data_IF_692420085565
#
_entry.id   IF_692420085565
#
_cell.length_a   1.000
_cell.length_b   1.000
_cell.length_c   1.000
_cell.angle_alpha   90.00
_cell.angle_beta   90.00
_cell.angle_gamma   90.00
#
_symmetry.space_group_name_H-M   'P 1'
#
loop_
_entity.id
_entity.type
_entity.pdbx_description
1 polymer ?
#
# COMPACT_ATOMS: atom_id res chain seq x y z
N UNK A 1 8.32 4.36 -19.14
CA UNK A 1 8.84 3.64 -18.20
C UNK A 1 8.99 3.57 -16.47
N UNK A 2 8.62 2.89 -15.81
CA UNK A 2 8.68 3.21 -13.86
C UNK A 2 9.60 2.91 -13.93
N UNK A 3 10.27 3.82 -13.25
CA UNK A 3 11.56 3.97 -12.61
C UNK A 3 11.66 3.55 -11.15
N UNK A 4 12.48 3.02 -10.01
CA UNK A 4 12.72 2.22 -8.89
C UNK A 4 13.90 2.54 -8.45
N UNK A 5 14.12 2.47 -7.67
CA UNK A 5 15.65 2.21 -6.71
C UNK A 5 15.66 1.44 -5.57
N UNK A 6 16.36 0.61 -5.06
CA UNK A 6 16.78 -0.27 -3.97
C UNK A 6 18.30 -0.17 -3.69
N UNK A 7 18.03 -0.47 -2.11
CA UNK A 7 18.98 -1.03 -1.61
C UNK A 7 19.17 -2.31 -1.10
N UNK A 8 20.04 -2.80 -0.85
CA UNK A 8 20.34 -4.75 -0.38
C UNK A 8 19.56 -5.51 -1.39
N UNK A 9 18.80 -6.51 -0.88
CA UNK A 9 18.27 -7.69 -2.30
C UNK A 9 17.50 -6.93 -3.14
N UNK A 10 17.50 -7.87 -4.12
CA UNK A 10 16.35 -7.17 -4.84
C UNK A 10 14.53 -7.74 -4.42
N UNK A 11 14.36 -6.50 -4.51
CA UNK A 11 12.58 -6.44 -4.19
C UNK A 11 11.70 -7.49 -4.64
N UNK A 12 10.65 -7.83 -4.00
CA UNK A 12 10.22 -9.34 -4.47
C UNK A 12 9.70 -8.72 -5.78
N UNK A 13 9.52 -7.94 -6.38
CA UNK A 13 8.37 -7.29 -7.44
C UNK A 13 9.85 -7.16 -8.55
N UNK A 14 11.15 -7.26 -8.51
CA UNK A 14 12.11 -7.29 -9.25
C UNK A 14 12.84 -6.17 -10.35
N UNK A 15 12.22 -4.98 -9.91
CA UNK A 15 12.11 -3.94 -10.64
C UNK A 15 13.37 -2.88 -9.98
N UNK A 16 13.84 -1.72 -10.58
CA UNK A 16 14.70 -1.02 -10.35
C UNK A 16 16.26 -1.13 -10.06
N UNK A 17 16.65 -0.17 -9.82
CA UNK A 17 18.31 0.38 -10.11
C UNK A 17 18.60 0.22 -8.55
N UNK A 18 19.85 -1.21 -8.72
CA UNK A 18 20.39 -0.90 -7.07
C UNK A 18 21.17 0.03 -6.81
N UNK A 19 21.34 0.52 -5.67
CA UNK A 19 22.14 1.26 -4.76
C UNK A 19 22.52 1.10 -3.89
N UNK A 20 24.14 1.41 -3.86
CA UNK A 20 24.78 1.01 -2.22
C UNK A 20 24.09 1.40 -1.22
N UNK A 21 24.64 1.49 0.12
CA UNK A 21 23.68 1.63 1.36
C UNK A 21 23.80 3.21 1.54
N UNK A 22 23.62 4.07 2.49
CA UNK A 22 23.49 5.08 2.79
C UNK A 22 24.25 6.46 1.62
N UNK A 23 23.38 6.40 0.81
CA UNK A 23 22.89 7.36 -0.45
C UNK A 23 22.38 8.55 -0.56
N UNK A 24 23.24 9.63 -0.88
CA UNK A 24 22.02 10.78 -0.21
C UNK A 24 20.72 10.75 -0.96
N UNK A 25 20.09 11.66 -0.72
CA UNK A 25 18.68 12.09 -1.28
C UNK A 25 18.42 12.47 -2.49
N UNK A 26 19.43 13.14 -3.02
CA UNK A 26 20.09 13.38 -3.98
C UNK A 26 19.94 12.54 -5.63
N UNK A 27 20.84 11.39 -4.61
CA UNK A 27 20.72 10.51 -5.91
C UNK A 27 20.00 9.18 -5.24
N UNK A 28 18.96 9.28 -4.80
CA UNK A 28 17.86 8.39 -4.93
C UNK A 28 16.37 9.28 -5.23
N UNK A 29 16.41 10.39 -5.73
CA UNK A 29 15.53 11.19 -6.24
C UNK A 29 16.04 10.91 -8.16
N UNK A 30 17.27 10.45 -8.14
CA UNK A 30 18.36 10.23 -10.10
C UNK A 30 17.35 9.06 -9.97
N UNK A 31 18.31 8.18 -9.26
CA UNK A 31 17.72 6.70 -9.64
C UNK A 31 16.62 6.05 -9.17
N UNK A 32 15.60 6.44 -9.08
CA UNK A 32 13.96 5.92 -8.47
C UNK A 32 13.23 7.03 -9.30
N UNK A 33 13.96 7.78 -10.41
CA UNK A 33 12.97 8.73 -11.56
C UNK A 33 12.12 9.70 -10.45
N UNK A 34 12.86 10.38 -9.41
CA UNK A 34 11.96 11.34 -8.79
C UNK A 34 12.50 12.96 -8.87
N UNK A 35 13.75 13.02 -9.86
CA UNK A 35 13.84 14.17 -10.25
C UNK A 35 13.52 14.86 -11.28
N UNK A 36 12.36 15.09 -11.24
CA UNK A 36 10.91 16.31 -12.11
C UNK A 36 9.94 16.57 -10.87
N UNK A 37 9.70 17.85 -11.61
CA UNK A 37 8.93 18.62 -10.79
C UNK A 37 7.37 18.48 -11.41
N UNK A 38 6.24 18.45 -10.56
CA UNK A 38 4.97 18.50 -10.79
C UNK A 38 4.83 19.88 -11.30
N UNK A 39 4.53 20.39 -12.92
CA UNK A 39 4.16 21.68 -12.91
C UNK A 39 2.71 21.87 -13.27
N UNK A 40 1.92 23.05 -13.54
CA UNK A 40 0.34 23.19 -13.86
C UNK A 40 0.61 24.01 -15.10
N UNK A 41 -0.43 24.30 -15.85
CA UNK A 41 -1.19 25.01 -17.01
C UNK A 41 -2.35 25.22 -17.01
N UNK A 42 -2.74 26.38 -17.54
CA UNK A 42 -4.79 26.63 -17.68
C UNK A 42 -4.95 25.08 -17.94
N UNK A 43 -6.04 25.18 -18.13
CA UNK A 43 -7.10 24.50 -19.22
C UNK A 43 -7.62 25.47 -20.02
N UNK A 44 -8.15 25.26 -21.30
CA UNK A 44 -8.52 25.89 -22.22
C UNK A 44 -9.45 24.19 -22.95
N UNK A 45 -10.40 25.04 -23.94
CA UNK A 45 -11.54 24.06 -24.61
C UNK A 45 -11.58 24.74 -26.20
N UNK A 46 -11.95 24.31 -26.77
CA UNK A 46 -11.93 24.70 -28.26
C UNK A 46 -13.85 24.12 -28.60
N UNK A 47 -14.56 26.07 -28.48
CA UNK A 47 -15.48 26.09 -29.17
C UNK A 47 -15.95 26.58 -30.09
N UNK A 48 -17.41 26.02 -30.60
CA UNK A 48 -17.49 27.11 -32.38
C UNK A 48 -17.98 28.33 -31.86
N UNK A 49 -18.29 29.45 -32.59
CA UNK A 49 -18.75 30.64 -32.72
C UNK A 49 -19.91 29.99 -33.48
N UNK A 50 -20.83 31.19 -33.41
CA UNK A 50 -22.09 31.47 -34.28
C UNK A 50 -21.85 31.48 -36.06
N UNK A 51 -20.84 31.47 -36.09
CA UNK A 51 -20.05 31.32 -37.71
C UNK A 51 -19.14 30.36 -37.69
N UNK A 52 -19.23 29.66 -37.43
CA UNK A 52 -18.69 27.91 -37.00
C UNK A 52 -17.26 28.14 -37.32
N UNK A 53 -16.51 28.78 -36.51
CA UNK A 53 -14.94 29.31 -36.38
C UNK A 53 -14.68 28.90 -35.19
N UNK A 54 -13.72 27.87 -34.87
CA UNK A 54 -13.17 27.42 -33.53
C UNK A 54 -12.68 28.59 -32.89
N UNK A 55 -13.04 28.67 -31.50
CA UNK A 55 -12.05 29.74 -30.63
C UNK A 55 -11.82 29.12 -29.51
N UNK A 56 -10.68 29.37 -29.05
CA UNK A 56 -10.43 28.92 -26.95
C UNK A 56 -10.63 30.12 -26.63
N UNK A 57 -11.45 29.00 -25.63
CA UNK A 57 -11.95 29.28 -24.34
C UNK A 57 -11.22 29.24 -23.13
N UNK A 58 -11.28 29.83 -21.67
CA UNK A 58 -10.47 29.18 -20.53
C UNK A 58 -11.27 28.43 -20.24
N UNK A 59 -11.12 27.46 -19.21
CA UNK A 59 -11.98 27.24 -18.17
C UNK A 59 -11.20 26.84 -16.89
N UNK A 60 -11.38 27.96 -16.16
CA UNK A 60 -10.61 28.41 -15.40
C UNK A 60 -10.74 27.62 -13.56
N UNK A 61 -11.91 26.33 -13.62
CA UNK A 61 -11.97 26.13 -12.56
C UNK A 61 -11.51 24.98 -12.27
N UNK A 62 -10.43 24.55 -13.53
CA UNK A 62 -9.19 23.39 -13.32
C UNK A 62 -7.75 23.72 -13.93
N UNK A 63 -6.99 22.64 -13.67
CA UNK A 63 -5.45 23.42 -14.14
C UNK A 63 -5.07 21.76 -14.70
N UNK A 64 -4.47 21.61 -15.38
CA UNK A 64 -3.52 20.08 -15.76
C UNK A 64 -2.18 20.48 -14.97
N UNK A 65 -1.88 18.84 -14.76
CA UNK A 65 -0.75 18.56 -13.87
C UNK A 65 0.02 18.59 -15.16
N UNK A 66 1.46 18.31 -15.27
CA UNK A 66 2.51 17.89 -15.78
C UNK A 66 3.86 17.55 -15.67
N UNK A 67 4.63 16.43 -16.08
CA UNK A 67 5.70 16.36 -15.62
C UNK A 67 6.89 17.41 -16.56
N UNK A 68 7.96 18.37 -15.62
CA UNK A 68 9.15 19.25 -15.40
C UNK A 68 9.64 18.41 -16.94
N UNK A 69 10.04 17.05 -17.13
CA UNK A 69 11.09 16.90 -17.31
C UNK A 69 10.34 16.05 -19.21
N UNK A 70 9.72 15.45 -19.28
CA UNK A 70 9.25 15.20 -20.39
C UNK A 70 7.80 15.55 -20.61
N UNK A 71 7.31 17.13 -20.35
CA UNK A 71 6.01 17.61 -20.34
C UNK A 71 5.24 16.87 -20.35
N UNK A 72 5.61 15.07 -20.44
CA UNK A 72 3.83 14.46 -20.05
C UNK A 72 2.63 14.98 -18.95
N UNK A 73 1.37 14.83 -19.84
CA UNK A 73 0.51 14.94 -18.53
C UNK A 73 0.31 14.23 -17.75
N UNK A 74 0.05 14.33 -16.37
CA UNK A 74 -0.49 13.50 -15.09
C UNK A 74 -1.76 13.28 -14.86
N UNK A 75 -2.41 14.54 -15.46
CA UNK A 75 -4.01 14.74 -14.29
C UNK A 75 -4.58 16.22 -15.09
N UNK A 76 -5.90 16.19 -14.88
CA UNK A 76 -6.74 17.44 -14.99
C UNK A 76 -6.96 17.61 -13.48
N UNK A 77 -7.04 18.42 -12.74
CA UNK A 77 -7.23 18.43 -10.69
C UNK A 77 -8.09 19.99 -10.51
N UNK A 78 -8.83 19.90 -10.09
CA UNK A 78 -9.67 21.10 -9.38
C UNK A 78 -8.27 22.57 -8.97
N UNK A 79 -8.65 23.49 -9.33
CA UNK A 79 -7.79 24.93 -8.42
C UNK A 79 -7.49 24.61 -6.79
N UNK A 80 -7.95 24.11 -6.17
CA UNK A 80 -7.88 23.49 -4.79
C UNK A 80 -6.81 22.23 -4.48
N UNK A 81 -6.51 21.68 -5.30
CA UNK A 81 -5.47 20.20 -5.53
C UNK A 81 -4.30 21.24 -4.80
N UNK A 82 -3.83 20.41 -3.91
CA UNK A 82 -2.28 20.37 -3.83
C UNK A 82 -1.69 19.20 -3.88
N UNK A 83 -0.93 19.26 -4.92
CA UNK A 83 0.10 18.58 -5.24
C UNK A 83 1.36 18.37 -3.99
N UNK A 84 1.69 17.43 -4.60
CA UNK A 84 3.13 17.06 -3.35
C UNK A 84 4.21 16.61 -4.47
N UNK A 85 5.27 17.58 -4.43
CA UNK A 85 6.45 16.95 -5.43
C UNK A 85 6.78 15.96 -5.00
N UNK A 86 7.53 15.09 -5.80
CA UNK A 86 8.48 13.88 -5.77
C UNK A 86 9.52 13.92 -4.82
N UNK A 87 10.11 15.28 -4.71
CA UNK A 87 11.12 15.52 -4.13
C UNK A 87 10.72 15.89 -2.75
N UNK A 88 9.82 15.87 -2.22
CA UNK A 88 9.06 16.02 -0.87
C UNK A 88 8.73 14.58 -0.30
N UNK A 89 8.49 13.67 -1.57
CA UNK A 89 8.37 12.85 -0.81
C UNK A 89 10.03 11.57 0.17
N UNK A 90 11.10 12.02 -0.82
CA UNK A 90 12.65 11.64 0.08
C UNK A 90 12.77 13.12 0.94
N UNK A 91 12.20 14.33 1.13
CA UNK A 91 12.13 14.88 1.95
C UNK A 91 12.16 14.62 3.83
N UNK A 92 11.10 13.95 3.40
CA UNK A 92 10.25 13.71 4.44
C UNK A 92 11.48 12.16 5.18
N UNK A 93 12.13 11.89 4.53
CA UNK A 93 12.74 11.40 5.20
C UNK A 93 14.43 11.60 5.56
N UNK A 94 15.07 12.84 5.23
CA UNK A 94 16.21 12.99 5.73
C UNK A 94 16.30 13.25 7.02
N UNK A 95 15.37 13.99 7.68
CA UNK A 95 15.76 13.76 9.20
C UNK A 95 16.01 12.66 9.93
N UNK A 96 15.02 11.93 9.62
CA UNK A 96 14.81 10.46 10.22
C UNK A 96 15.82 9.91 9.59
N UNK A 97 16.44 10.04 8.48
CA UNK A 97 17.82 8.87 7.65
C UNK A 97 18.72 9.67 9.03
N UNK A 98 18.91 11.01 8.95
CA UNK A 98 20.08 12.01 9.26
C UNK A 98 20.30 11.44 10.83
N UNK A 99 18.82 11.25 11.59
CA UNK A 99 18.76 12.07 13.03
C UNK A 99 18.45 10.50 13.61
N UNK A 100 17.57 9.85 13.44
CA UNK A 100 17.02 8.66 13.83
C UNK A 100 17.18 7.62 13.60
N UNK A 101 18.71 7.38 12.49
CA UNK A 101 18.98 6.08 11.60
C UNK A 101 18.05 5.13 10.90
N UNK A 102 17.12 5.78 10.64
CA UNK A 102 16.34 5.19 9.50
C UNK A 102 16.75 5.00 8.50
N UNK A 103 16.71 4.57 7.66
CA UNK A 103 17.43 3.62 5.90
C UNK A 103 16.75 3.48 5.15
N UNK A 104 16.22 4.53 4.08
CA UNK A 104 15.66 4.35 3.00
C UNK A 104 16.34 2.98 2.24
N UNK A 105 15.45 2.38 1.90
CA UNK A 105 15.00 0.66 1.31
C UNK A 105 14.68 0.75 0.18
N UNK A 106 13.80 1.20 -0.08
CA UNK A 106 13.08 1.24 -1.53
C UNK A 106 12.49 2.54 -2.21
N UNK A 107 12.56 3.55 -3.42
CA UNK A 107 11.23 4.37 -3.81
C UNK A 107 11.47 4.17 -5.15
N UNK A 108 10.12 4.48 -5.51
CA UNK A 108 9.73 4.91 -6.97
C UNK A 108 8.63 5.89 -7.79
N UNK A 109 8.00 5.52 -8.62
CA UNK A 109 7.69 6.18 -9.51
C UNK A 109 6.57 5.01 -10.07
N UNK A 110 4.89 5.28 -10.03
CA UNK A 110 3.84 4.02 -11.14
C UNK A 110 3.06 5.22 -11.48
N UNK A 111 2.81 4.15 -12.76
CA UNK A 111 2.11 5.41 -13.81
C UNK A 111 2.24 6.23 -14.07
N UNK A 112 3.59 6.38 -14.79
CA UNK A 112 4.09 7.49 -15.75
C UNK A 112 4.50 8.68 -14.76
N UNK A 113 4.38 8.78 -13.51
CA UNK A 113 4.24 9.82 -12.81
C UNK A 113 3.32 9.99 -12.14
N UNK A 114 2.12 9.44 -12.58
CA UNK A 114 1.05 9.54 -11.64
C UNK A 114 0.96 9.25 -10.24
N UNK A 115 1.62 8.31 -9.78
CA UNK A 115 1.91 7.74 -8.21
C UNK A 115 3.50 7.52 -7.89
N UNK A 116 4.12 8.54 -7.00
CA UNK A 116 5.21 7.71 -6.20
C UNK A 116 5.40 7.58 -4.92
N UNK A 117 6.19 7.15 -4.24
CA UNK A 117 6.15 6.69 -2.99
C UNK A 117 8.08 6.29 -2.36
N UNK A 118 8.35 5.91 -1.46
CA UNK A 118 9.35 5.61 -0.82
C UNK A 118 9.24 4.87 0.59
N UNK A 119 9.98 4.16 0.66
CA UNK A 119 9.98 3.35 1.77
C UNK A 119 11.21 3.19 2.64
N UNK A 120 11.35 3.39 3.74
CA UNK A 120 12.46 3.46 4.69
C UNK A 120 12.30 2.44 5.58
N UNK A 121 13.34 1.68 6.13
CA UNK A 121 13.08 0.89 7.51
C UNK A 121 14.11 1.80 8.52
N UNK A 122 12.73 1.48 9.95
CA UNK A 122 13.02 2.03 11.03
C UNK A 122 13.91 1.55 11.97
N UNK A 123 14.65 0.28 11.73
CA UNK A 123 15.81 -0.30 12.74
C UNK A 123 14.73 -1.18 13.85
N UNK A 124 13.30 -1.27 13.64
CA UNK A 124 12.85 -2.24 14.92
C UNK A 124 13.06 -3.65 14.16
N UNK A 125 13.29 -4.70 14.53
CA UNK A 125 13.19 -6.04 13.90
C UNK A 125 13.10 -6.86 15.35
N UNK A 126 11.89 -7.89 15.06
CA UNK A 126 11.36 -8.52 16.12
C UNK A 126 11.23 -10.44 15.46
N UNK A 127 11.84 -11.41 15.57
CA UNK A 127 12.02 -12.48 15.50
C UNK A 127 10.71 -13.60 16.52
N UNK A 128 9.59 -14.28 15.67
CA UNK A 128 8.92 -14.96 16.57
C UNK A 128 9.47 -16.27 16.19
N UNK A 129 9.36 -16.84 17.65
CA UNK A 129 9.84 -18.21 17.88
C UNK A 129 11.41 -18.68 17.68
N UNK A 130 12.17 -17.19 17.51
CA UNK A 130 13.49 -17.42 17.44
C UNK A 130 13.92 -17.22 15.89
N UNK A 131 12.87 -17.27 14.46
CA UNK A 131 13.98 -17.32 13.64
C UNK A 131 12.65 -16.89 12.25
N UNK A 132 11.41 -16.31 12.81
CA UNK A 132 10.90 -15.87 11.65
C UNK A 132 10.83 -13.95 11.74
N UNK A 133 11.64 -13.74 11.18
CA UNK A 133 12.18 -12.02 11.58
C UNK A 133 10.98 -11.23 10.65
N UNK A 134 10.72 -9.95 11.55
CA UNK A 134 9.69 -9.13 10.83
C UNK A 134 10.58 -7.66 11.00
N UNK A 135 10.49 -7.10 10.43
CA UNK A 135 11.15 -5.64 10.44
C UNK A 135 10.17 -4.62 10.15
N UNK A 136 10.01 -3.64 10.65
CA UNK A 136 9.33 -2.34 10.54
C UNK A 136 9.85 -1.53 9.62
N UNK A 137 8.84 -0.61 9.00
CA UNK A 137 9.27 0.06 7.69
C UNK A 137 8.11 1.48 7.63
N UNK A 138 8.21 2.23 7.31
CA UNK A 138 7.70 3.60 6.99
C UNK A 138 7.40 3.41 5.52
N UNK A 139 6.28 3.64 5.07
CA UNK A 139 6.00 4.22 4.04
C UNK A 139 5.07 5.05 3.57
N UNK A 140 5.46 5.89 2.87
CA UNK A 140 4.75 7.44 2.47
C UNK A 140 4.81 7.61 1.27
N UNK A 141 3.45 7.49 0.69
CA UNK A 141 2.90 7.77 -0.86
C UNK A 141 2.07 8.89 -1.32
N UNK A 142 1.89 8.93 -2.41
CA UNK A 142 1.56 10.23 -2.96
C UNK A 142 0.40 9.94 -4.02
N UNK A 143 -0.41 10.28 -4.67
CA UNK A 143 -0.96 10.76 -6.11
C UNK A 143 -0.86 11.83 -6.32
N UNK A 144 -0.89 12.17 -7.80
CA UNK A 144 -1.30 13.39 -8.27
C UNK A 144 -2.63 13.63 -9.37
N UNK A 145 -3.14 12.34 -9.62
CA UNK A 145 -4.27 12.57 -10.16
C UNK A 145 -5.12 12.39 -9.43
N UNK A 146 -5.47 12.14 -7.69
CA UNK A 146 -6.66 11.88 -6.81
C UNK A 146 -6.49 10.52 -6.51
N UNK A 147 -5.90 9.67 -7.04
CA UNK A 147 -6.57 8.62 -6.84
C UNK A 147 -5.70 7.45 -5.61
N UNK A 148 -5.08 8.67 -4.52
CA UNK A 148 -4.52 8.39 -3.50
C UNK A 148 -4.28 9.63 -3.06
N UNK A 149 -5.07 9.64 -1.31
CA UNK A 149 -4.65 11.10 -0.63
C UNK A 149 -2.61 10.79 -0.01
N UNK A 150 -2.19 11.74 -0.08
CA UNK A 150 -0.45 11.24 0.97
C UNK A 150 -0.59 10.94 1.79
N UNK A 151 -0.19 9.62 1.66
CA UNK A 151 -0.47 8.95 2.90
C UNK A 151 0.90 8.61 3.23
N UNK A 152 1.06 8.37 4.61
CA UNK A 152 2.09 7.85 5.53
C UNK A 152 1.64 6.30 6.60
N UNK A 153 2.58 5.33 6.74
CA UNK A 153 1.70 3.97 6.66
C UNK A 153 3.04 3.10 7.59
N UNK A 154 2.86 2.86 8.97
CA UNK A 154 3.72 2.37 9.55
C UNK A 154 3.25 0.95 8.79
N UNK A 155 4.37 -0.21 8.63
CA UNK A 155 4.43 -1.44 7.73
C UNK A 155 5.36 -2.50 8.55
N UNK A 156 5.12 -3.56 8.31
CA UNK A 156 5.70 -4.39 9.05
C UNK A 156 6.26 -5.23 7.42
N UNK A 157 7.89 -6.02 7.32
CA UNK A 157 7.90 -6.83 6.23
C UNK A 157 8.59 -7.89 6.82
N UNK A 158 7.90 -9.22 6.88
CA UNK A 158 8.08 -10.08 6.97
C UNK A 158 9.50 -11.09 6.28
N UNK A 159 10.90 -11.22 6.38
CA UNK A 159 11.87 -11.49 5.82
C UNK A 159 12.07 -12.45 4.67
N UNK A 160 11.49 -13.91 5.31
CA UNK A 160 10.87 -14.88 5.01
C UNK A 160 10.62 -14.84 3.33
N UNK A 161 9.60 -14.05 3.14
CA UNK A 161 8.82 -14.27 2.01
C UNK A 161 8.51 -12.89 1.31
N UNK A 162 9.46 -11.33 2.23
CA UNK A 162 8.69 -10.35 2.04
C UNK A 162 7.22 -9.65 2.29
N UNK A 163 6.91 -10.33 2.88
CA UNK A 163 5.29 -9.97 2.63
C UNK A 163 4.98 -8.75 3.47
N UNK A 164 3.93 -7.70 3.22
CA UNK A 164 4.03 -6.75 3.72
C UNK A 164 2.43 -6.83 4.50
N UNK A 165 2.64 -6.18 5.68
CA UNK A 165 1.25 -6.13 6.63
C UNK A 165 1.16 -4.71 7.22
N UNK A 166 0.45 -3.63 6.90
CA UNK A 166 0.05 -2.27 7.58
C UNK A 166 -0.06 -2.54 9.33
N UNK A 167 0.53 -1.57 10.06
CA UNK A 167 0.36 -1.96 11.55
C UNK A 167 -0.13 -0.97 11.89
N UNK A 168 -1.67 -1.96 12.46
CA UNK A 168 -2.72 -1.46 13.22
C UNK A 168 -2.63 -0.50 14.58
N UNK A 169 -2.42 0.76 14.84
CA UNK A 169 -2.43 1.15 16.50
C UNK A 169 -4.13 1.49 16.90
N UNK A 170 -3.43 0.38 18.24
CA UNK A 170 -5.03 0.62 18.97
C UNK A 170 -5.73 1.14 19.81
N UNK A 171 -5.54 2.52 19.53
CA UNK A 171 -6.23 3.53 20.19
C UNK A 171 -7.17 4.47 19.21
N UNK A 172 -8.46 3.48 19.24
CA UNK A 172 -9.83 4.01 19.17
C UNK A 172 -10.36 5.71 18.27
N UNK A 173 -9.56 5.59 17.39
CA UNK A 173 -10.08 7.25 16.90
C UNK A 173 -9.40 7.40 15.16
N UNK A 174 -9.60 6.49 14.26
CA UNK A 174 -9.14 6.62 12.96
C UNK A 174 -7.82 5.40 13.06
N UNK A 175 -8.03 4.53 11.88
CA UNK A 175 -7.01 3.60 11.75
C UNK A 175 -5.83 3.83 11.48
N UNK A 176 -5.52 3.08 12.81
CA UNK A 176 -4.44 3.14 12.78
C UNK A 176 -3.07 2.55 12.46
N UNK A 177 -2.16 3.39 12.32
CA UNK A 177 -0.90 3.31 11.98
C UNK A 177 -0.51 4.05 10.21
N UNK A 178 -1.75 4.89 9.91
CA UNK A 178 -1.64 5.01 8.66
C UNK A 178 -2.41 6.65 8.88
N UNK A 179 -1.30 7.59 8.33
CA UNK A 179 -1.80 9.20 8.12
C UNK A 179 -2.16 9.23 6.85
N UNK A 180 -3.48 9.94 6.64
CA UNK A 180 -4.08 10.29 4.88
C UNK A 180 -3.92 12.13 5.69
N UNK A 181 -3.28 12.47 4.32
CA UNK A 181 -3.71 14.40 3.98
C UNK A 181 -4.38 14.17 3.00
N UNK A 182 -5.77 15.13 2.63
CA UNK A 182 -6.24 15.17 1.42
C UNK A 182 -5.72 16.16 0.84
N UNK A 183 -5.66 16.00 -0.75
CA UNK A 183 -4.82 17.08 -1.35
C UNK A 183 -5.78 18.23 -1.87
N UNK A 184 -6.60 18.89 -0.50
CA UNK A 184 -7.41 20.06 -0.46
C UNK A 184 -6.47 20.39 0.77
N UNK A 185 -5.44 19.97 1.26
CA UNK A 185 -4.73 20.27 2.19
C UNK A 185 -3.45 20.63 2.14
N UNK A 186 -2.68 21.40 2.61
CA UNK A 186 -1.18 20.93 2.36
C UNK A 186 -0.25 20.43 2.80
N UNK A 187 0.24 19.41 2.55
CA UNK A 187 1.42 18.53 3.12
C UNK A 187 2.47 19.16 3.98
N UNK A 188 2.30 18.97 5.14
CA UNK A 188 3.20 18.95 6.35
C UNK A 188 3.77 18.12 6.56
N UNK A 189 5.30 17.52 6.54
CA UNK A 189 5.91 16.64 7.17
C UNK A 189 6.36 16.50 8.45
N UNK A 190 6.35 17.62 9.06
CA UNK A 190 6.53 17.15 10.74
C UNK A 190 5.24 17.39 11.38
N UNK A 191 4.32 17.42 11.01
CA UNK A 191 2.90 17.00 11.12
C UNK A 191 2.62 15.77 10.94
N UNK A 192 2.73 15.05 9.70
CA UNK A 192 2.59 13.64 9.36
C UNK A 192 3.47 12.56 10.66
N UNK A 193 4.73 13.03 10.79
CA UNK A 193 5.98 12.41 11.79
C UNK A 193 5.16 12.55 12.76
N UNK A 194 4.91 13.59 13.38
CA UNK A 194 4.17 13.50 14.65
C UNK A 194 2.77 12.72 14.60
N UNK A 195 1.68 12.32 14.06
CA UNK A 195 0.61 12.49 13.87
C UNK A 195 0.83 10.68 14.25
N UNK A 196 1.47 10.10 12.98
CA UNK A 196 2.25 8.91 12.80
C UNK A 196 2.50 8.34 14.30
N UNK A 197 3.27 8.95 15.28
CA UNK A 197 3.07 8.48 16.69
C UNK A 197 4.23 7.31 16.39
N UNK A 198 5.67 7.06 15.40
CA UNK A 198 6.62 6.46 15.30
C UNK A 198 7.06 6.09 16.87
N UNK A 199 6.61 5.13 16.97
CA UNK A 199 6.33 4.49 18.58
C UNK A 199 7.09 2.96 18.55
N UNK A 200 8.07 2.89 19.64
CA UNK A 200 8.27 1.54 19.92
C UNK A 200 7.01 0.49 20.27
N UNK A 201 6.25 1.37 20.74
CA UNK A 201 4.69 0.81 21.29
C UNK A 201 4.15 0.51 20.73
N UNK A 202 3.64 0.90 19.24
CA UNK A 202 3.10 0.53 17.75
C UNK A 202 3.89 -0.83 17.72
N UNK A 203 5.08 -0.84 17.58
CA UNK A 203 5.82 -1.79 17.13
C UNK A 203 5.63 -3.20 18.13
N UNK A 204 5.71 -3.19 18.88
CA UNK A 204 5.65 -4.35 20.40
C UNK A 204 4.61 -4.42 20.47
N UNK A 205 3.45 -3.40 20.14
CA UNK A 205 1.78 -4.22 20.17
C UNK A 205 1.72 -5.19 19.13
N UNK A 206 1.86 -4.49 18.25
CA UNK A 206 2.06 -5.24 16.71
C UNK A 206 2.56 -7.00 17.05
N UNK A 207 3.82 -6.84 17.14
CA UNK A 207 4.49 -7.93 16.91
C UNK A 207 4.06 -9.10 18.61
N UNK A 208 3.37 -8.63 19.27
CA UNK A 208 2.45 -8.84 20.73
C UNK A 208 1.18 -9.80 19.84
N UNK A 209 0.46 -9.06 19.30
CA UNK A 209 -0.98 -9.32 18.43
C UNK A 209 -0.24 -10.85 17.64
N UNK A 210 1.22 -10.64 16.55
CA UNK A 210 1.76 -11.69 16.23
C UNK A 210 1.74 -13.13 16.42
N UNK A 211 2.87 -12.59 17.79
CA UNK A 211 2.84 -13.99 18.95
C UNK A 211 1.76 -14.50 19.21
N UNK A 212 0.91 -13.78 19.63
CA UNK A 212 -0.38 -14.75 19.92
C UNK A 212 -0.84 -15.16 18.84
N UNK A 213 -0.97 -14.96 17.61
CA UNK A 213 -1.37 -15.80 15.81
C UNK A 213 -0.47 -16.98 15.51
N UNK A 214 0.44 -16.35 16.65
CA UNK A 214 1.27 -17.73 16.07
C UNK A 214 1.31 -19.05 17.31
N UNK A 215 0.81 -18.73 18.23
CA UNK A 215 0.77 -19.60 19.24
C UNK A 215 -0.66 -20.50 18.88
N UNK A 216 -1.66 -19.67 18.36
CA UNK A 216 -3.10 -20.42 18.35
C UNK A 216 -3.12 -21.52 17.16
N UNK A 217 -3.20 -22.33 17.59
CA UNK A 217 -3.11 -23.28 16.40
C UNK A 217 -4.73 -23.72 15.51
N UNK A 218 -4.81 -23.92 14.58
CA UNK A 218 -6.47 -24.08 13.86
C UNK A 218 -6.33 -25.41 12.90
N UNK A 219 -7.29 -25.62 13.33
CA UNK A 219 -7.79 -26.86 12.37
C UNK A 219 -8.05 -26.72 11.18
N UNK A 220 -8.42 -27.38 9.74
CA UNK A 220 -8.48 -26.93 8.65
C UNK A 220 -10.01 -26.64 8.16
N UNK A 221 -10.87 -27.12 8.85
CA UNK A 221 -12.31 -26.00 9.17
C UNK A 221 -12.06 -24.84 9.75
N UNK A 222 -11.65 -24.08 10.49
CA UNK A 222 -11.11 -23.12 10.88
C UNK A 222 -10.38 -22.00 9.92
N UNK A 223 -9.65 -22.77 9.45
CA UNK A 223 -8.67 -22.26 8.13
C UNK A 223 -9.61 -22.11 6.93
N UNK A 224 -10.51 -22.95 6.06
CA UNK A 224 -11.60 -22.84 5.57
C UNK A 224 -12.62 -21.72 5.92
N UNK A 225 -13.35 -21.37 6.98
CA UNK A 225 -14.17 -20.50 7.47
C UNK A 225 -13.52 -19.11 7.34
N UNK A 226 -11.79 -19.14 7.91
CA UNK A 226 -10.99 -17.94 7.51
C UNK A 226 -11.52 -17.19 6.60
N UNK A 227 -10.31 -18.39 5.37
CA UNK A 227 -10.43 -17.86 4.13
C UNK A 227 -11.37 -17.20 3.58
N UNK A 228 -12.81 -18.09 3.56
CA UNK A 228 -14.18 -17.22 3.17
C UNK A 228 -14.81 -16.40 3.66
N UNK A 229 -14.18 -16.02 4.96
CA UNK A 229 -14.63 -15.00 5.79
C UNK A 229 -14.02 -13.78 4.91
N UNK A 230 -12.59 -13.93 4.69
CA UNK A 230 -11.73 -13.14 3.86
C UNK A 230 -11.86 -12.42 2.65
N UNK A 231 -12.50 -13.52 1.69
CA UNK A 231 -12.16 -13.68 0.56
C UNK A 231 -14.41 -13.03 -0.20
N UNK A 232 -15.18 -13.38 0.68
CA UNK A 232 -16.63 -13.64 0.27
C UNK A 232 -16.97 -12.52 0.93
N UNK A 233 -16.11 -12.04 1.61
CA UNK A 233 -16.76 -10.81 2.45
C UNK A 233 -17.84 -11.11 3.96
N UNK A 234 -18.40 -12.03 4.09
CA UNK A 234 -18.83 -12.61 5.01
C UNK A 234 -18.91 -12.28 6.14
N UNK A 235 -19.02 -10.96 6.59
CA UNK A 235 -19.17 -10.77 7.94
C UNK A 235 -20.09 -11.58 8.95
N UNK A 236 -19.70 -12.63 9.39
CA UNK A 236 -20.23 -13.25 10.66
C UNK A 236 -20.84 -12.26 11.61
N UNK A 237 -22.20 -11.72 10.76
CA UNK A 237 -23.10 -10.71 12.22
C UNK A 237 -22.66 -10.19 12.78
N UNK A 238 -22.34 -8.55 13.16
CA UNK A 238 -22.34 -7.86 14.20
C UNK A 238 -23.14 -6.83 13.53
N UNK A 239 -24.42 -6.52 13.49
CA UNK A 239 -25.33 -5.84 12.83
C UNK A 239 -24.95 -4.33 13.15
N UNK A 240 -25.67 -3.17 11.57
CA UNK A 240 -25.35 -1.43 12.25
C UNK A 240 -24.09 -1.22 11.42
N UNK A 241 -23.79 -1.22 9.95
CA UNK A 241 -23.66 0.11 9.55
C UNK A 241 -23.57 0.11 8.21
N UNK A 242 -24.46 1.38 7.94
CA UNK A 242 -24.61 2.18 6.56
C UNK A 242 -24.49 1.14 5.14
N UNK A 243 -25.90 1.07 4.73
CA UNK A 243 -25.66 0.27 3.45
C UNK A 243 -25.28 1.04 2.28
N UNK A 244 -25.30 2.33 2.12
CA UNK A 244 -25.25 2.90 0.66
C UNK A 244 -23.66 2.95 0.19
N UNK A 245 -22.89 3.09 1.10
CA UNK A 245 -20.96 2.83 0.40
C UNK A 245 -20.79 1.56 0.36
N UNK A 246 -21.42 0.78 0.69
CA UNK A 246 -20.79 -0.98 1.02
C UNK A 246 -21.88 -1.49 -0.60
N UNK A 247 -22.94 -0.82 -0.77
CA UNK A 247 -23.52 -0.88 -2.36
C UNK A 247 -22.79 -0.32 -3.44
N UNK A 248 -22.56 0.56 -3.51
CA UNK A 248 -21.59 1.34 -4.22
C UNK A 248 -20.10 0.46 -4.59
N UNK A 249 -19.60 0.55 -3.44
CA UNK A 249 -18.51 -0.84 -3.50
C UNK A 249 -18.60 -2.11 -4.67
N UNK A 250 -20.10 -2.54 -3.80
CA UNK A 250 -20.72 -3.90 -4.76
C UNK A 250 -20.93 -4.29 -6.01
N UNK A 251 -21.40 -2.37 -6.58
CA UNK A 251 -22.07 -2.45 -7.87
C UNK A 251 -20.82 -2.57 -8.40
N UNK A 252 -20.11 -1.68 -8.11
CA UNK A 252 -18.67 -1.54 -9.27
C UNK A 252 -17.52 -2.61 -9.19
N UNK A 253 -17.91 -3.44 -8.10
CA UNK A 253 -17.21 -4.70 -8.16
C UNK A 253 -17.92 -6.04 -9.03
N UNK A 254 -19.16 -5.61 -8.82
CA UNK A 254 -20.07 -6.79 -10.07
C UNK A 254 -20.10 -6.61 -11.34
N UNK A 255 -19.67 -4.90 -11.36
CA UNK A 255 -19.74 -4.55 -12.99
C UNK A 255 -19.08 -5.73 -13.73
N UNK A 256 -17.64 -5.05 -13.35
CA UNK A 256 -16.00 -5.29 -13.02
C UNK A 256 -16.27 -6.98 -13.92
N UNK A 257 -17.13 -7.82 -12.55
CA UNK A 257 -17.08 -9.09 -13.19
C UNK A 257 -18.24 -10.29 -13.94
N UNK A 258 -19.24 -8.87 -14.64
CA UNK A 258 -20.20 -9.74 -15.67
C UNK A 258 -19.74 -10.88 -16.48
N UNK A 259 -18.48 -10.92 -17.00
CA UNK A 259 -18.17 -11.57 -17.90
C UNK A 259 -17.70 -13.21 -17.40
N UNK A 260 -17.70 -13.48 -16.53
CA UNK A 260 -17.02 -14.83 -16.69
C UNK A 260 -17.57 -15.20 -15.41
N UNK A 261 -18.84 -16.66 -15.12
CA UNK A 261 -19.39 -17.35 -14.40
C UNK A 261 -18.29 -18.68 -14.22
N UNK A 262 -17.56 -18.26 -13.56
CA UNK A 262 -17.27 -19.72 -13.00
C UNK A 262 -16.49 -18.96 -11.09
N UNK A 263 -16.94 -19.39 -10.30
CA UNK A 263 -16.94 -18.75 -8.72
C UNK A 263 -15.68 -18.07 -8.68
N UNK A 264 -15.35 -16.79 -8.54
CA UNK A 264 -14.52 -15.96 -8.68
C UNK A 264 -13.38 -16.21 -7.41
N UNK A 265 -13.78 -17.03 -6.65
CA UNK A 265 -13.48 -16.97 -5.08
C UNK A 265 -12.75 -18.69 -5.16
N UNK A 266 -12.68 -19.63 -6.04
CA UNK A 266 -12.62 -20.92 -5.22
C UNK A 266 -11.06 -21.58 -5.81
N UNK A 267 -10.30 -20.84 -7.10
CA UNK A 267 -9.29 -20.67 -7.14
C UNK A 267 -8.22 -19.72 -6.08
N UNK A 268 -8.96 -18.90 -5.90
CA UNK A 268 -8.37 -17.90 -4.47
C UNK A 268 -8.19 -18.55 -3.27
N UNK A 269 -9.11 -19.18 -2.60
CA UNK A 269 -9.14 -20.54 -1.71
C UNK A 269 -8.89 -21.27 -2.23
N UNK A 270 -8.67 -21.92 -3.06
CA UNK A 270 -7.46 -23.16 -3.36
C UNK A 270 -5.63 -22.89 -3.07
N UNK A 271 -5.43 -21.63 -3.52
CA UNK A 271 -4.13 -21.42 -3.69
C UNK A 271 -3.59 -20.92 -2.02
N UNK A 272 -4.91 -20.21 -1.19
CA UNK A 272 -4.26 -19.68 -0.19
C UNK A 272 -4.31 -20.89 0.90
N UNK A 273 -5.48 -21.70 0.69
CA UNK A 273 -5.42 -23.28 1.27
C UNK A 273 -3.70 -24.24 0.92
N UNK A 274 -3.16 -24.13 -0.34
CA UNK A 274 -2.17 -24.57 -0.62
C UNK A 274 -1.27 -24.10 0.51
N UNK A 275 -0.77 -22.68 0.25
CA UNK A 275 0.57 -22.16 0.92
C UNK A 275 -0.20 -22.18 2.20
N UNK A 276 -0.94 -22.35 3.05
CA UNK A 276 -1.52 -22.82 4.37
C UNK A 276 -0.56 -24.05 4.83
N UNK A 277 -1.06 -25.11 3.90
CA UNK A 277 -0.68 -26.87 3.91
C UNK A 277 0.87 -26.83 3.65
N UNK A 278 1.60 -25.98 3.32
CA UNK A 278 2.90 -25.97 3.28
C UNK A 278 3.53 -25.37 2.10
N UNK A 279 2.77 -25.03 1.60
CA UNK A 279 3.54 -24.44 -0.25
C UNK A 279 3.61 -22.70 -0.29
N UNK A 280 3.23 -22.08 0.92
CA UNK A 280 3.48 -21.01 1.14
C UNK A 280 5.18 -21.05 1.68
N UNK A 281 5.73 -20.06 1.74
CA UNK A 281 7.38 -19.19 2.20
C UNK A 281 7.38 -19.30 3.44
N UNK A 282 7.78 -19.49 4.05
CA UNK A 282 7.83 -20.06 5.32
C UNK A 282 6.78 -20.78 5.99
N UNK A 283 6.12 -21.53 5.07
CA UNK A 283 4.95 -22.30 6.14
C UNK A 283 5.62 -23.42 6.73
N UNK A 284 6.56 -23.73 6.44
CA UNK A 284 6.95 -24.78 8.09
C UNK A 284 7.64 -24.31 8.45
N UNK A 285 7.68 -22.50 8.87
CA UNK A 285 8.13 -22.31 10.39
C UNK A 285 7.21 -22.43 11.36
N UNK A 286 7.57 -23.01 12.71
CA UNK A 286 7.29 -23.35 13.88
C UNK A 286 6.24 -21.97 14.46
N UNK A 287 6.33 -20.91 13.93
CA UNK A 287 5.52 -19.63 14.24
C UNK A 287 4.39 -19.75 13.02
N UNK A 288 4.17 -20.58 11.89
CA UNK A 288 3.28 -20.21 10.80
C UNK A 288 2.66 -21.59 10.76
N UNK A 289 3.28 -22.57 10.81
CA UNK A 289 2.83 -23.89 10.70
C UNK A 289 1.16 -24.53 11.62
N UNK A 290 0.16 -24.58 11.00
CA UNK A 290 -0.74 -24.83 11.25
C UNK A 290 -1.39 -23.89 12.71
N UNK A 291 -1.14 -22.20 12.60
CA UNK A 291 -1.53 -21.53 13.51
C UNK A 291 -2.48 -20.80 12.17
N UNK A 292 -2.65 -19.64 13.32
CA UNK A 292 -3.33 -18.35 13.28
C UNK A 292 -2.75 -17.21 12.47
N UNK A 293 -1.67 -17.05 12.99
CA UNK A 293 -0.40 -16.54 12.06
C UNK A 293 0.17 -17.16 10.69
N UNK A 294 0.17 -18.34 10.17
CA UNK A 294 0.52 -18.56 9.00
C UNK A 294 -0.92 -18.65 7.86
N UNK A 295 -2.02 -18.19 8.91
CA UNK A 295 -3.77 -18.24 8.01
C UNK A 295 -3.31 -16.81 7.42
N UNK A 296 -2.93 -15.79 8.18
CA UNK A 296 -2.37 -14.35 7.83
C UNK A 296 -1.35 -14.30 6.90
N UNK A 297 -0.16 -14.93 7.08
CA UNK A 297 0.90 -15.13 6.40
C UNK A 297 0.44 -15.78 5.04
N UNK A 298 -0.20 -16.40 4.75
CA UNK A 298 -1.30 -16.92 3.60
C UNK A 298 -2.17 -16.11 2.37
N UNK A 299 -2.49 -15.37 3.31
CA UNK A 299 -3.33 -14.34 2.62
C UNK A 299 -2.10 -13.08 2.44
N UNK A 300 -1.13 -12.56 2.76
CA UNK A 300 -0.74 -11.30 2.66
C UNK A 300 0.58 -12.28 1.81
N UNK A 301 1.11 -13.18 1.55
CA UNK A 301 1.59 -13.74 0.57
C UNK A 301 1.20 -14.16 -0.82
N UNK A 302 -0.21 -14.11 -0.97
CA UNK A 302 -1.18 -14.26 -2.08
C UNK A 302 -1.45 -12.95 -2.56
N UNK A 303 -1.43 -11.65 -2.19
CA UNK A 303 -1.68 -10.39 -2.50
C UNK A 303 -0.65 -10.26 -2.71
N UNK A 304 0.34 -10.34 -2.41
CA UNK A 304 1.60 -9.52 -2.61
C UNK A 304 2.64 -10.16 -3.73
N UNK A 305 2.23 -11.49 -4.04
CA UNK A 305 3.12 -12.34 -5.29
C UNK A 305 2.52 -13.28 -6.21
N UNK A 306 1.42 -13.60 -5.59
CA UNK A 306 -0.27 -14.66 -6.53
C UNK A 306 -1.08 -13.89 -7.29
N UNK A 307 -1.75 -13.32 -6.64
CA UNK A 307 -2.91 -12.59 -7.25
C UNK A 307 -2.42 -11.59 -8.37
N UNK A 308 -3.52 -12.24 -9.42
CA UNK A 308 -3.21 -11.95 -10.83
C UNK A 308 -3.55 -10.54 -10.07
N UNK A 309 -2.58 -9.97 -11.65
CA UNK A 309 -2.53 -8.44 -11.83
C UNK A 309 -1.78 -8.04 -13.27
N UNK A 310 -2.29 -7.44 -13.84
CA UNK A 310 -2.10 -6.57 -15.27
C UNK A 310 -0.80 -6.06 -15.58
N UNK A 311 0.00 -5.89 -14.63
CA UNK A 311 2.00 -5.94 -14.61
C UNK A 311 2.33 -6.08 -13.16
N UNK A 312 3.77 -5.99 -13.09
CA UNK A 312 4.34 -5.94 -12.00
C UNK A 312 3.72 -4.54 -11.09
N UNK A 313 4.09 -3.61 -11.38
CA UNK A 313 3.42 -2.38 -10.95
C UNK A 313 1.66 -2.17 -10.48
N UNK A 314 0.74 -2.83 -11.66
CA UNK A 314 -0.40 -3.20 -10.93
C UNK A 314 -0.55 -3.82 -9.50
N UNK A 315 0.40 -5.20 -9.54
CA UNK A 315 0.10 -6.12 -8.54
C UNK A 315 0.56 -4.80 -7.37
N UNK A 316 2.06 -3.97 -6.98
CA UNK A 316 2.23 -3.30 -6.32
C UNK A 316 1.54 -2.20 -6.01
N UNK A 317 0.80 -1.55 -6.39
CA UNK A 317 0.08 -0.78 -6.62
C UNK A 317 -1.36 -0.91 -5.63
N UNK A 318 -1.87 -2.45 -6.22
CA UNK A 318 -2.93 -3.03 -5.56
C UNK A 318 -2.47 -3.51 -3.88
N UNK A 319 -1.55 -4.35 -3.72
CA UNK A 319 -1.10 -4.61 -2.41
C UNK A 319 -0.91 -3.57 -1.64
N UNK A 320 -0.13 -2.35 -1.71
CA UNK A 320 -0.04 -1.50 -0.96
C UNK A 320 -1.36 -0.39 -0.49
N UNK A 321 -2.09 -0.40 -1.81
CA UNK A 321 -2.95 0.85 -1.67
C UNK A 321 -4.54 0.61 -2.46
N UNK A 322 -4.54 -0.81 -2.50
CA UNK A 322 -5.85 -1.19 -3.46
C UNK A 322 -6.75 -2.00 -3.09
N UNK A 323 -7.23 -2.99 -3.70
CA UNK A 323 -8.18 -4.26 -3.21
C UNK A 323 -7.27 -4.80 -2.58
N UNK A 324 -5.64 -5.08 -3.00
CA UNK A 324 -5.12 -6.25 -2.11
C UNK A 324 -4.46 -5.65 -0.81
N UNK A 325 -4.61 -4.29 -0.71
CA UNK A 325 -4.71 -3.77 0.84
C UNK A 325 -5.50 -4.10 1.85
N UNK A 326 -6.61 -3.92 0.97
CA UNK A 326 -8.13 -4.51 1.74
C UNK A 326 -8.45 -5.75 1.85
N UNK A 327 -7.89 -6.69 1.25
CA UNK A 327 -7.77 -8.48 1.54
C UNK A 327 -6.56 -8.58 2.73
N UNK A 328 -5.80 -7.96 2.75
CA UNK A 328 -4.77 -8.44 3.42
C UNK A 328 -4.97 -7.39 4.88
N UNK A 329 -5.93 -6.23 4.91
CA UNK A 329 -6.63 -6.18 6.50
C UNK A 329 -7.31 -6.51 6.98
N UNK A 330 -8.91 -6.88 5.93
CA UNK A 330 -9.58 -7.97 6.19
C UNK A 330 -8.77 -9.39 6.97
N UNK A 331 -7.56 -9.81 6.30
CA UNK A 331 -7.03 -11.21 6.73
C UNK A 331 -6.50 -11.49 8.38
N UNK A 332 -6.11 -9.58 8.75
CA UNK A 332 -5.62 -9.71 10.04
C UNK A 332 -6.92 -9.56 11.32
N UNK A 333 -8.09 -8.80 10.68
CA UNK A 333 -8.97 -8.35 11.24
C UNK A 333 -9.99 -9.94 11.45
N UNK A 334 -9.08 -10.77 10.83
CA UNK A 334 -10.39 -11.97 11.31
C UNK A 334 -9.67 -12.92 11.78
N UNK A 335 -8.16 -13.00 11.40
CA UNK A 335 -7.04 -13.17 12.14
C UNK A 335 -7.07 -13.34 14.06
N UNK A 336 -7.14 -11.74 13.74
CA UNK A 336 -7.34 -10.97 15.51
C UNK A 336 -8.42 -11.30 16.44
N UNK A 337 -9.77 -12.13 15.87
CA UNK A 337 -11.08 -12.74 15.93
C UNK A 337 -10.69 -14.08 16.71
N UNK A 338 -9.49 -14.89 16.35
CA UNK A 338 -9.19 -15.80 17.07
C UNK A 338 -8.91 -16.09 17.86
N UNK A 339 -7.91 -14.83 18.50
CA UNK A 339 -7.02 -14.80 19.49
C UNK A 339 -8.15 -14.09 20.79
N UNK A 340 -9.37 -13.18 20.82
CA UNK A 340 -9.93 -12.66 21.83
C UNK A 340 -10.64 -13.55 22.11
#
# INVERSE_FOLDING_TARGET
>A
LEQMAYVGETPWHGLGNQLTQNQPIEVWAQQAGMDWRIESSDVSYMARNDRWQSIILPYEEQRVLYRSDTHAPLSVVSQRFQEVQPKEILEFYRDLTEQSGFELETAGVLKGGKKFWALARTGQSTALKGKDVSNGYILLATACDGTLATTAQFTSIRVVCNNTLAIALRNGSTSAGVVKVPHSTRFDAEKVKQQLGISVRAWDDHMYEMKQLSQRKVTQQEATAYFDAVFNNTNLSIAEQDDSIIQFYRNVANEANATNKTEPNGRAMSKVMDMFNGQGRGAELSSAKGTAYGLLCSITEFVDHERRAMSTDHRLDSAWFGTGAAIKQRGLEQALRMVV
#
